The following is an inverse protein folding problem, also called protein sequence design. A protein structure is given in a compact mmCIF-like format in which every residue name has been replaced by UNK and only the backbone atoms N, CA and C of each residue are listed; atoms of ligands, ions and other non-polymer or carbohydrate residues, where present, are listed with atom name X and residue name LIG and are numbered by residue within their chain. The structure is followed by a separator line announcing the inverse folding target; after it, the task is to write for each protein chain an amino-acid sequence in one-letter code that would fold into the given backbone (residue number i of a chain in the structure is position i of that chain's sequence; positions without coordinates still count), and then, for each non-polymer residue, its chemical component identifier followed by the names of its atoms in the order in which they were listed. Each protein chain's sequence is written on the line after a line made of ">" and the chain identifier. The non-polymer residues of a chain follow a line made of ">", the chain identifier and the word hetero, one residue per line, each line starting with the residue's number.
data_IF_907363443951
#
_entry.id   IF_907363443951
#
_cell.length_a   1.000
_cell.length_b   1.000
_cell.length_c   1.000
_cell.angle_alpha   90.00
_cell.angle_beta   90.00
_cell.angle_gamma   90.00
#
_symmetry.space_group_name_H-M   'P 1'
#
loop_
_entity.id
_entity.type
_entity.pdbx_description
1 polymer ?
#
# COMPACT_ATOMS: atom_id res chain seq x y z
N UNK A 1 -3.21 9.42 -4.71
CA UNK A 1 -2.50 8.60 -3.50
C UNK A 1 -2.09 9.95 -1.88
N UNK A 2 -3.42 10.66 -1.58
CA UNK A 2 -2.90 11.66 -1.49
C UNK A 2 -2.77 11.55 -0.05
N UNK A 3 -3.22 10.18 1.56
CA UNK A 3 -2.62 10.09 2.45
C UNK A 3 -1.38 10.09 2.73
N UNK A 4 -0.33 9.49 2.01
CA UNK A 4 1.44 9.13 1.82
C UNK A 4 1.70 11.09 1.73
N UNK A 5 1.28 11.70 0.96
CA UNK A 5 1.48 12.99 0.82
C UNK A 5 0.96 13.83 1.97
N UNK A 6 -0.08 13.52 2.53
CA UNK A 6 -0.73 14.51 3.34
C UNK A 6 -0.46 14.45 4.76
N UNK A 7 0.38 13.19 4.94
CA UNK A 7 1.23 13.40 6.43
C UNK A 7 2.33 12.77 6.33
N UNK A 8 2.98 13.05 5.43
CA UNK A 8 4.58 12.78 4.79
C UNK A 8 4.80 11.90 5.59
N UNK A 9 4.39 10.51 5.05
CA UNK A 9 4.69 9.15 5.83
C UNK A 9 5.05 8.53 4.74
N UNK A 10 5.94 7.43 4.87
CA UNK A 10 6.50 6.93 3.68
C UNK A 10 6.17 5.39 3.99
N UNK A 11 5.27 4.88 4.94
CA UNK A 11 5.20 3.66 5.23
C UNK A 11 4.40 3.84 5.66
N UNK A 12 2.99 2.41 5.68
CA UNK A 12 1.90 2.40 6.78
C UNK A 12 1.56 1.18 7.23
N UNK A 13 1.38 1.15 8.40
CA UNK A 13 0.47 -0.25 8.90
C UNK A 13 -0.47 -0.42 8.43
N UNK A 14 -0.57 -1.96 8.07
CA UNK A 14 -1.71 -2.65 7.82
C UNK A 14 -2.36 -3.71 9.38
N UNK A 15 -3.41 -2.93 9.12
CA UNK A 15 -4.12 -3.95 10.65
C UNK A 15 -5.58 -4.30 9.66
N UNK A 16 -5.97 -5.37 10.21
CA UNK A 16 -6.71 -6.49 10.36
C UNK A 16 -7.71 -6.91 11.29
N UNK A 17 -8.57 -6.44 11.83
CA UNK A 17 -9.14 -6.83 13.29
C UNK A 17 -8.22 -6.53 14.33
N UNK A 18 -7.76 -5.70 14.38
CA UNK A 18 -6.64 -5.01 15.42
C UNK A 18 -5.69 -5.59 15.48
N UNK A 19 -5.38 -6.59 14.48
CA UNK A 19 -3.74 -7.17 14.17
C UNK A 19 -3.11 -6.92 13.52
N UNK A 20 -1.53 -6.34 13.88
CA UNK A 20 -1.02 -6.44 12.34
C UNK A 20 -0.43 -6.85 11.72
N UNK A 21 -1.32 -6.87 10.61
CA UNK A 21 -0.81 -7.80 9.25
C UNK A 21 0.46 -7.60 8.29
N UNK A 22 0.73 -6.42 8.35
CA UNK A 22 1.75 -6.14 7.69
C UNK A 22 2.16 -4.62 7.66
N UNK A 23 3.23 -3.97 6.65
CA UNK A 23 3.14 -2.90 5.85
C UNK A 23 3.08 -2.45 5.01
N UNK A 24 2.76 -1.33 4.10
CA UNK A 24 2.43 -1.05 2.75
C UNK A 24 3.50 0.65 2.58
N UNK A 25 4.23 0.86 1.88
CA UNK A 25 4.79 1.67 1.26
C UNK A 25 5.00 2.63 -0.06
N UNK A 26 5.18 3.97 -0.66
CA UNK A 26 4.63 4.17 -1.88
C UNK A 26 4.86 3.23 -3.11
N UNK A 27 5.64 2.38 -2.83
CA UNK A 27 6.28 1.87 -3.85
C UNK A 27 5.69 0.28 -3.33
N UNK A 28 5.15 0.20 -3.16
CA UNK A 28 3.75 -1.14 -3.21
C UNK A 28 2.88 -0.54 -3.62
N UNK A 29 2.48 0.17 -3.57
CA UNK A 29 1.15 0.88 -4.70
C UNK A 29 1.60 0.58 -5.89
N UNK A 30 2.43 0.76 -6.39
CA UNK A 30 2.83 1.10 -7.71
C UNK A 30 3.56 -0.32 -8.24
N UNK A 31 4.02 -1.29 -7.48
CA UNK A 31 4.40 -2.84 -7.91
C UNK A 31 2.76 -3.53 -7.93
N UNK A 32 2.19 -3.16 -6.94
CA UNK A 32 0.65 -3.85 -6.75
C UNK A 32 -0.11 -3.47 -7.71
N UNK A 33 -0.20 -2.36 -8.17
CA UNK A 33 -1.42 -1.98 -9.39
C UNK A 33 -0.97 -2.63 -10.80
N UNK A 34 0.40 -2.50 -11.04
CA UNK A 34 1.19 -3.54 -11.92
C UNK A 34 0.57 -5.08 -12.48
N UNK A 35 1.32 -5.08 -10.85
CA UNK A 35 0.26 -6.75 -11.13
C UNK A 35 -1.12 -6.95 -11.16
N UNK A 36 -2.09 -6.27 -10.70
CA UNK A 36 -2.99 -6.28 -10.42
C UNK A 36 -3.74 -5.99 -11.93
N UNK A 37 -2.95 -5.05 -13.02
CA UNK A 37 -3.10 -5.07 -14.75
C UNK A 37 -2.61 -5.94 -15.01
N UNK A 38 -1.99 -6.94 -14.64
CA UNK A 38 -1.18 -7.83 -15.66
C UNK A 38 -2.24 -9.55 -15.24
N UNK A 39 -2.65 -9.41 -14.15
CA UNK A 39 -3.49 -10.35 -13.72
C UNK A 39 -5.09 -10.50 -14.61
N UNK A 40 -5.28 -9.01 -14.83
CA UNK A 40 -6.86 -9.30 -15.60
C UNK A 40 -6.70 -8.90 -17.46
N UNK A 41 -5.02 -8.98 -17.87
CA UNK A 41 -5.00 -9.43 -19.38
C UNK A 41 -4.88 -10.73 -19.43
#
# INVERSE_FOLDING_TARGET
>A
ANLFQDRYVTRLPVVRNQKLVGIVARRDLVFGYMKALQYWS
#
